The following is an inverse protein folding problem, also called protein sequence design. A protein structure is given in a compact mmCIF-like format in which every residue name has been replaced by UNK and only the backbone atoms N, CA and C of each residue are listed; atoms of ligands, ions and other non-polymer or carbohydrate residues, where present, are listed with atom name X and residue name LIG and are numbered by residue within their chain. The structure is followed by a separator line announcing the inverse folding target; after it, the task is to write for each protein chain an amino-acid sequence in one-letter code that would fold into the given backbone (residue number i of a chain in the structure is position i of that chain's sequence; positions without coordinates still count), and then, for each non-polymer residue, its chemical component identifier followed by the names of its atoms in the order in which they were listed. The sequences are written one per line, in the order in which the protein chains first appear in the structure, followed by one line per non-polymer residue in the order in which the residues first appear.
data_IF_919790859115
#
_entry.id   IF_919790859115
#
_cell.length_a   1.000
_cell.length_b   1.000
_cell.length_c   1.000
_cell.angle_alpha   90.00
_cell.angle_beta   90.00
_cell.angle_gamma   90.00
#
_symmetry.space_group_name_H-M   'P 1'
#
loop_
_entity.id
_entity.type
_entity.pdbx_description
1 polymer ?
#
# COMPACT_ATOMS: atom_id res chain seq x y z
N UNK A 1 23.68 -58.08 -19.91
CA UNK A 1 22.62 -57.11 -19.96
C UNK A 1 23.44 -56.03 -20.91
N UNK A 2 22.60 -55.91 -22.04
CA UNK A 2 23.29 -54.03 -23.19
C UNK A 2 22.32 -53.30 -22.44
N UNK A 3 22.66 -51.55 -22.16
CA UNK A 3 22.39 -50.41 -22.12
C UNK A 3 22.04 -50.04 -23.26
N UNK A 4 20.47 -49.70 -23.34
CA UNK A 4 19.66 -48.66 -24.17
C UNK A 4 20.78 -47.99 -25.76
N UNK A 5 22.39 -47.87 -25.36
CA UNK A 5 22.99 -47.24 -26.28
C UNK A 5 24.23 -48.50 -26.76
N UNK A 6 24.15 -49.71 -26.37
CA UNK A 6 25.52 -51.15 -26.76
C UNK A 6 23.74 -51.86 -27.61
N UNK A 7 22.92 -50.94 -28.62
CA UNK A 7 21.85 -51.58 -29.29
C UNK A 7 22.30 -52.22 -30.88
N UNK A 8 23.83 -52.04 -30.94
CA UNK A 8 24.39 -53.19 -32.47
C UNK A 8 25.82 -54.10 -31.33
N UNK A 9 25.22 -55.18 -31.76
CA UNK A 9 26.71 -55.91 -31.23
C UNK A 9 26.50 -56.90 -32.52
N UNK A 10 27.72 -58.03 -32.49
CA UNK A 10 27.90 -59.17 -32.79
C UNK A 10 27.86 -60.52 -32.30
N UNK A 11 27.29 -61.44 -32.66
CA UNK A 11 27.56 -62.97 -31.91
C UNK A 11 28.50 -63.49 -33.12
N UNK A 12 29.69 -64.53 -32.52
CA UNK A 12 30.48 -65.44 -32.70
C UNK A 12 30.24 -66.51 -32.29
N UNK A 13 30.16 -67.58 -32.84
CA UNK A 13 30.07 -69.18 -32.71
C UNK A 13 30.76 -70.03 -33.39
N UNK A 14 30.88 -71.11 -32.66
CA UNK A 14 31.70 -72.07 -33.33
C UNK A 14 31.08 -73.69 -32.80
N UNK A 15 31.74 -74.92 -33.38
CA UNK A 15 30.76 -75.67 -33.24
C UNK A 15 32.40 -76.95 -32.59
N UNK A 16 31.99 -77.70 -30.85
CA UNK A 16 33.27 -77.64 -30.56
C UNK A 16 34.16 -78.91 -30.54
N UNK A 17 33.44 -79.61 -31.75
CA UNK A 17 34.52 -80.90 -32.04
C UNK A 17 34.31 -80.93 -33.46
N UNK A 18 35.06 -80.96 -34.59
CA UNK A 18 35.01 -81.01 -35.93
C UNK A 18 36.04 -81.14 -36.74
N UNK A 19 36.36 -82.25 -36.97
CA UNK A 19 37.87 -82.90 -37.86
C UNK A 19 37.56 -81.94 -39.20
N UNK A 20 36.60 -81.40 -39.51
CA UNK A 20 36.95 -80.42 -41.15
C UNK A 20 36.05 -78.87 -40.92
N UNK A 21 36.27 -78.23 -40.00
CA UNK A 21 35.71 -76.76 -39.55
C UNK A 21 35.23 -76.40 -40.72
N UNK A 22 35.65 -76.37 -42.20
CA UNK A 22 35.20 -76.01 -43.68
C UNK A 22 33.72 -76.41 -43.67
N UNK A 23 33.39 -77.20 -43.58
CA UNK A 23 32.66 -77.91 -43.49
C UNK A 23 31.23 -78.07 -42.75
N UNK A 24 31.62 -77.01 -41.66
CA UNK A 24 30.22 -76.83 -40.65
C UNK A 24 29.43 -76.04 -41.73
N UNK A 25 27.56 -75.98 -41.40
CA UNK A 25 26.75 -74.83 -41.66
C UNK A 25 26.51 -74.72 -40.44
N UNK A 26 26.18 -73.63 -40.30
CA UNK A 26 25.43 -72.57 -39.08
C UNK A 26 24.10 -72.77 -39.58
N UNK A 27 22.92 -72.45 -38.85
CA UNK A 27 22.03 -71.42 -38.98
C UNK A 27 21.40 -71.00 -37.70
N UNK A 28 21.19 -69.76 -37.78
CA UNK A 28 20.70 -68.78 -36.13
C UNK A 28 18.92 -68.21 -36.44
N UNK A 29 18.82 -68.02 -35.34
CA UNK A 29 17.60 -66.87 -34.98
C UNK A 29 17.59 -65.84 -34.14
N UNK A 30 17.20 -65.02 -34.30
CA UNK A 30 16.89 -64.19 -33.21
C UNK A 30 15.33 -63.93 -32.83
N UNK A 31 14.96 -64.71 -31.44
CA UNK A 31 13.34 -64.36 -31.28
C UNK A 31 13.06 -62.97 -30.88
N UNK A 32 11.91 -62.94 -31.20
CA UNK A 32 11.41 -61.41 -31.54
C UNK A 32 11.89 -60.69 -32.36
N UNK A 33 12.57 -61.34 -33.18
CA UNK A 33 13.22 -60.51 -34.24
C UNK A 33 13.16 -60.98 -35.99
N UNK A 34 13.41 -61.96 -35.60
CA UNK A 34 13.69 -62.96 -36.74
C UNK A 34 12.52 -63.89 -37.10
N UNK A 35 11.86 -64.03 -38.67
CA UNK A 35 10.44 -64.79 -38.71
C UNK A 35 10.83 -65.92 -38.68
N UNK A 36 12.19 -66.52 -39.05
CA UNK A 36 12.67 -68.02 -39.51
C UNK A 36 13.84 -68.15 -39.31
N UNK A 37 14.57 -69.22 -39.46
CA UNK A 37 15.77 -69.60 -39.32
C UNK A 37 16.65 -68.96 -40.66
N UNK A 38 18.13 -68.08 -40.36
CA UNK A 38 18.76 -67.62 -40.96
C UNK A 38 19.94 -68.74 -41.65
N UNK A 39 20.16 -69.37 -42.47
CA UNK A 39 21.16 -70.01 -43.16
C UNK A 39 22.51 -69.00 -43.22
N UNK A 40 23.08 -69.38 -43.17
CA UNK A 40 24.54 -68.60 -42.93
C UNK A 40 25.69 -69.64 -43.65
N UNK A 41 25.98 -70.81 -43.80
CA UNK A 41 26.41 -71.60 -44.34
C UNK A 41 27.85 -71.47 -43.18
N UNK A 42 28.81 -71.65 -44.00
CA UNK A 42 30.34 -71.84 -43.36
C UNK A 42 30.55 -70.82 -42.28
N UNK A 43 29.80 -69.52 -42.48
CA UNK A 43 30.21 -68.58 -41.54
C UNK A 43 29.43 -68.31 -40.78
N UNK A 44 30.65 -68.00 -39.34
CA UNK A 44 30.52 -68.24 -37.78
C UNK A 44 30.18 -67.19 -36.92
N UNK A 45 29.28 -65.86 -37.66
CA UNK A 45 29.03 -64.92 -36.89
C UNK A 45 27.63 -63.98 -37.61
N UNK A 46 27.18 -63.58 -37.02
CA UNK A 46 25.95 -62.40 -37.37
C UNK A 46 26.22 -61.02 -36.63
N UNK A 47 25.43 -59.91 -37.37
CA UNK A 47 26.26 -58.85 -36.71
C UNK A 47 24.02 -58.45 -36.54
N UNK A 48 23.58 -57.56 -35.51
CA UNK A 48 22.48 -57.03 -35.25
C UNK A 48 22.73 -55.39 -35.08
N UNK A 49 22.04 -54.77 -35.24
CA UNK A 49 21.68 -53.43 -35.25
C UNK A 49 20.39 -52.41 -34.89
N UNK A 50 20.41 -51.31 -34.24
CA UNK A 50 19.36 -51.06 -33.78
C UNK A 50 18.29 -51.86 -33.17
N UNK A 51 18.46 -52.84 -32.49
CA UNK A 51 18.00 -52.96 -31.51
C UNK A 51 17.09 -52.50 -30.52
N UNK A 52 15.93 -52.94 -30.54
CA UNK A 52 14.83 -51.92 -29.87
C UNK A 52 14.89 -52.73 -28.30
N UNK A 53 14.67 -51.79 -27.38
CA UNK A 53 14.46 -52.10 -25.45
C UNK A 53 13.60 -53.46 -25.75
N UNK A 54 13.95 -54.51 -25.50
CA UNK A 54 13.25 -55.81 -25.13
C UNK A 54 14.39 -56.52 -24.73
N UNK A 55 13.75 -57.98 -24.66
CA UNK A 55 14.54 -58.98 -24.20
C UNK A 55 14.07 -59.89 -25.66
N UNK A 56 15.62 -60.69 -25.87
CA UNK A 56 16.09 -61.61 -27.19
C UNK A 56 16.50 -62.40 -27.01
N UNK A 57 16.42 -63.29 -27.44
CA UNK A 57 16.80 -64.77 -27.30
C UNK A 57 17.47 -65.71 -28.60
N UNK A 58 18.68 -65.58 -28.58
CA UNK A 58 19.65 -66.15 -29.95
C UNK A 58 20.10 -67.39 -29.56
N UNK A 59 18.76 -67.77 -30.75
CA UNK A 59 18.90 -69.43 -30.89
C UNK A 59 19.81 -69.92 -31.89
N UNK A 60 21.08 -70.67 -31.91
CA UNK A 60 22.36 -71.31 -33.34
C UNK A 60 21.85 -72.24 -33.07
N UNK A 61 22.00 -73.18 -34.22
CA UNK A 61 22.33 -74.92 -34.97
C UNK A 61 23.44 -75.22 -35.69
N UNK A 62 24.47 -75.95 -35.82
CA UNK A 62 25.15 -76.22 -36.65
C UNK A 62 24.49 -77.52 -37.09
N UNK A 63 25.34 -77.48 -38.26
CA UNK A 63 25.17 -79.07 -39.38
C UNK A 63 26.69 -79.69 -39.78
N UNK A 64 26.86 -80.87 -38.90
CA UNK A 64 27.92 -81.22 -39.36
C UNK A 64 28.37 -82.05 -40.95
N UNK A 65 29.49 -82.44 -41.20
CA UNK A 65 29.72 -82.80 -42.37
C UNK A 65 29.12 -84.22 -43.03
N UNK A 66 27.80 -84.68 -42.18
CA UNK A 66 26.99 -85.62 -42.76
C UNK A 66 25.46 -85.39 -43.13
N UNK A 67 25.38 -83.59 -43.16
CA UNK A 67 24.34 -83.29 -43.65
C UNK A 67 23.47 -82.93 -42.33
N UNK A 68 23.46 -83.21 -41.18
CA UNK A 68 22.94 -83.99 -40.58
C UNK A 68 23.06 -82.55 -39.22
N UNK A 69 21.90 -81.82 -38.53
CA UNK A 69 21.57 -80.64 -37.75
C UNK A 69 21.65 -80.92 -36.59
N UNK A 70 22.45 -80.28 -35.57
CA UNK A 70 22.70 -80.55 -34.11
C UNK A 70 21.00 -80.80 -33.12
N UNK A 71 20.91 -81.99 -32.28
CA UNK A 71 19.44 -82.01 -32.32
C UNK A 71 19.24 -81.05 -30.95
N UNK A 72 20.60 -80.48 -30.01
CA UNK A 72 20.55 -79.52 -29.04
C UNK A 72 20.98 -78.20 -30.57
N UNK A 73 20.09 -77.01 -29.81
CA UNK A 73 20.13 -75.63 -30.22
C UNK A 73 20.91 -75.00 -28.73
N UNK A 74 21.78 -74.15 -29.18
CA UNK A 74 22.40 -73.32 -28.14
C UNK A 74 22.07 -71.74 -28.52
N UNK A 75 21.10 -71.47 -26.71
CA UNK A 75 20.40 -69.90 -26.53
C UNK A 75 21.00 -69.42 -25.45
N UNK A 76 21.27 -67.84 -26.08
CA UNK A 76 21.47 -66.86 -24.94
C UNK A 76 20.56 -65.85 -25.51
N UNK A 77 20.77 -65.29 -23.74
CA UNK A 77 19.58 -64.46 -23.58
C UNK A 77 20.00 -63.02 -23.63
N UNK A 78 19.73 -62.27 -24.40
CA UNK A 78 19.79 -60.74 -24.51
C UNK A 78 19.02 -59.93 -23.89
N UNK A 79 18.90 -58.72 -23.23
CA UNK A 79 18.25 -57.68 -22.65
C UNK A 79 18.77 -56.61 -23.00
N UNK A 80 18.01 -55.81 -23.44
CA UNK A 80 18.38 -54.07 -23.88
C UNK A 80 17.65 -53.26 -22.83
N UNK A 81 18.11 -52.41 -21.68
CA UNK A 81 17.41 -51.94 -21.04
C UNK A 81 16.65 -50.63 -21.69
N UNK A 82 15.47 -50.08 -21.57
CA UNK A 82 14.93 -48.55 -22.05
C UNK A 82 15.89 -47.59 -21.13
N UNK A 83 15.44 -46.86 -22.04
CA UNK A 83 16.24 -45.24 -21.37
C UNK A 83 15.72 -44.66 -20.45
N UNK A 84 16.73 -43.61 -19.59
CA UNK A 84 16.13 -43.37 -18.33
C UNK A 84 15.09 -42.55 -18.44
N UNK A 85 15.27 -41.53 -19.14
CA UNK A 85 14.10 -40.71 -19.58
C UNK A 85 13.18 -40.74 -19.92
N UNK A 86 12.76 -42.07 -20.37
CA UNK A 86 11.58 -42.65 -20.86
C UNK A 86 10.56 -43.46 -19.51
N UNK A 87 11.77 -43.03 -18.13
CA UNK A 87 11.03 -44.19 -17.22
C UNK A 87 10.12 -43.28 -16.51
N UNK A 88 8.81 -44.08 -15.73
CA UNK A 88 7.44 -43.04 -15.12
C UNK A 88 8.09 -42.54 -14.28
N UNK A 89 9.23 -42.56 -13.41
CA UNK A 89 9.95 -41.78 -12.29
C UNK A 89 10.26 -40.42 -13.13
N UNK A 90 10.88 -40.51 -14.02
CA UNK A 90 11.76 -39.04 -14.80
C UNK A 90 10.42 -38.31 -15.42
N UNK A 91 9.56 -38.79 -16.03
CA UNK A 91 8.32 -38.19 -16.92
C UNK A 91 7.83 -37.65 -14.88
N UNK A 92 7.35 -37.93 -14.44
CA UNK A 92 6.70 -37.75 -12.71
C UNK A 92 7.49 -36.52 -12.14
N UNK A 93 8.85 -36.49 -12.68
CA UNK A 93 9.79 -35.37 -11.94
C UNK A 93 9.48 -34.37 -13.05
N UNK A 94 9.50 -34.37 -14.51
CA UNK A 94 9.62 -33.09 -15.41
C UNK A 94 8.33 -32.25 -15.15
N UNK A 95 7.12 -33.26 -15.15
CA UNK A 95 5.70 -33.04 -14.76
C UNK A 95 6.09 -32.20 -13.19
N UNK A 96 6.89 -32.49 -12.30
CA UNK A 96 6.74 -31.88 -10.90
C UNK A 96 7.76 -30.44 -11.19
N UNK A 97 8.43 -30.82 -11.93
CA UNK A 97 9.22 -29.45 -11.95
C UNK A 97 8.51 -27.93 -12.75
N UNK A 98 7.74 -28.64 -13.93
CA UNK A 98 6.50 -28.27 -14.57
C UNK A 98 5.33 -27.21 -13.70
N UNK A 99 5.41 -28.23 -12.70
CA UNK A 99 4.22 -27.73 -11.81
C UNK A 99 4.12 -26.99 -10.70
N UNK A 100 5.77 -26.67 -10.09
CA UNK A 100 6.64 -26.07 -8.85
C UNK A 100 6.42 -24.88 -10.00
N UNK A 101 6.91 -24.52 -11.17
CA UNK A 101 6.82 -23.55 -12.35
C UNK A 101 6.16 -22.52 -12.12
N UNK A 102 4.72 -23.18 -12.56
CA UNK A 102 3.63 -22.55 -12.33
C UNK A 102 3.27 -22.11 -11.60
N UNK A 103 3.59 -22.64 -9.91
CA UNK A 103 3.37 -22.24 -8.60
C UNK A 103 4.33 -21.39 -8.90
N UNK A 104 5.25 -21.05 -8.79
CA UNK A 104 5.94 -20.05 -8.60
C UNK A 104 5.94 -18.69 -9.57
N UNK A 105 5.25 -18.76 -10.38
CA UNK A 105 4.53 -17.85 -11.20
C UNK A 105 3.45 -17.12 -11.29
N UNK A 106 2.50 -18.17 -10.53
CA UNK A 106 1.53 -17.37 -10.17
C UNK A 106 1.47 -16.85 -8.60
N UNK A 107 2.51 -17.15 -7.63
CA UNK A 107 2.85 -16.71 -6.63
C UNK A 107 2.78 -15.48 -6.77
N UNK A 108 4.12 -15.09 -7.70
CA UNK A 108 4.88 -14.23 -8.17
C UNK A 108 3.72 -12.87 -8.70
N UNK A 109 3.19 -13.24 -9.70
CA UNK A 109 2.14 -12.81 -9.96
C UNK A 109 1.19 -11.90 -9.10
N UNK A 110 0.15 -12.76 -8.23
CA UNK A 110 -0.62 -12.90 -7.00
C UNK A 110 -0.09 -11.55 -6.05
N UNK A 111 1.37 -11.63 -5.65
CA UNK A 111 2.10 -10.75 -4.63
C UNK A 111 2.32 -9.34 -5.52
N UNK A 112 2.73 -9.17 -6.86
CA UNK A 112 2.95 -8.32 -7.36
C UNK A 112 1.59 -7.29 -7.30
N UNK A 113 0.64 -7.78 -7.50
CA UNK A 113 -0.66 -7.00 -7.69
C UNK A 113 -1.30 -7.00 -6.08
N UNK A 114 -0.99 -7.74 -5.12
CA UNK A 114 -0.94 -7.73 -3.56
C UNK A 114 -0.31 -6.06 -3.30
N UNK A 115 0.75 -5.93 -3.12
CA UNK A 115 1.85 -4.90 -3.01
C UNK A 115 1.12 -3.74 -3.87
N UNK A 116 1.11 -3.92 -5.00
CA UNK A 116 0.48 -2.45 -5.66
C UNK A 116 -0.53 -2.24 -4.64
N UNK A 117 -1.73 -3.16 -4.35
CA UNK A 117 -2.97 -2.59 -3.96
C UNK A 117 -2.35 -2.02 -2.17
N UNK A 118 -1.51 -2.66 -1.66
CA UNK A 118 -1.19 -2.35 -0.36
C UNK A 118 -0.81 -0.96 -0.02
N UNK A 119 0.41 -0.97 -1.20
CA UNK A 119 0.70 0.65 -1.33
C UNK A 119 -0.16 1.51 -1.54
N UNK A 120 -0.66 1.48 -2.28
CA UNK A 120 -1.66 2.30 -2.36
C UNK A 120 -3.01 2.57 -1.36
N UNK A 121 -3.26 1.35 -0.81
CA UNK A 121 -4.01 1.87 0.51
C UNK A 121 -2.92 2.57 1.55
N UNK A 122 -1.71 2.16 1.63
CA UNK A 122 -1.01 3.35 2.63
C UNK A 122 -0.65 4.49 2.42
N UNK A 123 -0.94 4.45 0.98
CA UNK A 123 -0.32 6.13 0.58
C UNK A 123 -1.94 6.56 0.93
N UNK A 124 -2.79 6.16 0.64
CA UNK A 124 -4.11 6.88 1.05
C UNK A 124 -4.36 7.03 2.21
N UNK A 125 -4.07 5.98 3.62
CA UNK A 125 -3.83 6.61 5.10
C UNK A 125 -2.91 7.19 5.21
N UNK A 126 -1.81 7.19 4.73
CA UNK A 126 -1.25 8.72 4.99
C UNK A 126 -1.70 10.37 4.67
N UNK A 127 -2.34 10.26 3.77
CA UNK A 127 -2.73 11.68 3.41
C UNK A 127 -3.92 11.79 3.79
N UNK A 128 -5.13 10.73 4.09
CA UNK A 128 -6.25 10.97 5.29
C UNK A 128 -5.06 11.46 6.69
N UNK A 129 -4.79 10.76 7.12
CA UNK A 129 -4.08 11.01 8.71
C UNK A 129 -3.67 12.39 8.14
N UNK A 130 -2.65 12.77 7.35
CA UNK A 130 -2.27 14.24 7.39
C UNK A 130 -3.33 14.88 7.07
N UNK A 131 -4.30 14.96 6.38
CA UNK A 131 -5.86 16.12 6.67
C UNK A 131 -6.58 15.99 8.02
N UNK A 132 -6.29 14.54 8.57
CA UNK A 132 -6.63 14.48 9.79
C UNK A 132 -6.55 15.56 11.16
N UNK A 133 -4.69 15.27 10.95
CA UNK A 133 -3.70 16.04 11.55
C UNK A 133 -3.61 17.71 11.25
N UNK A 134 -4.04 18.00 10.30
CA UNK A 134 -4.19 19.49 9.65
C UNK A 134 -5.32 19.98 10.64
N UNK A 135 -6.68 19.39 10.50
CA UNK A 135 -7.88 19.36 10.90
C UNK A 135 -7.57 19.78 12.35
N UNK A 136 -7.13 18.56 13.00
CA UNK A 136 -6.98 18.62 14.34
C UNK A 136 -6.22 19.92 14.87
N UNK A 137 -5.38 20.35 14.28
CA UNK A 137 -4.67 21.62 14.42
C UNK A 137 -5.43 22.40 14.47
N UNK A 138 -5.82 22.77 13.32
CA UNK A 138 -7.25 23.85 13.22
C UNK A 138 -7.98 24.33 14.07
N UNK A 139 -8.92 22.78 14.34
CA UNK A 139 -9.60 22.74 15.60
C UNK A 139 -8.99 23.26 17.01
N UNK A 140 -7.83 22.69 17.29
CA UNK A 140 -7.15 22.98 18.63
C UNK A 140 -7.17 24.75 18.80
N UNK A 141 -6.46 25.41 17.17
CA UNK A 141 -5.95 27.49 17.60
C UNK A 141 -7.76 27.46 17.72
N UNK A 142 -8.61 27.08 16.74
CA UNK A 142 -9.91 27.60 17.00
C UNK A 142 -10.46 27.70 18.45
N UNK A 143 -10.45 26.84 19.08
CA UNK A 143 -10.69 26.09 20.61
C UNK A 143 -10.27 27.72 21.25
N UNK A 144 -8.63 27.35 21.32
CA UNK A 144 -7.54 28.67 22.08
C UNK A 144 -7.89 29.68 21.63
N UNK A 145 -8.53 30.23 20.71
CA UNK A 145 -9.07 31.42 20.33
C UNK A 145 -10.55 31.81 20.69
N UNK A 146 -11.30 30.75 20.73
CA UNK A 146 -12.52 30.95 21.48
C UNK A 146 -12.51 31.20 23.15
N UNK A 147 -11.61 30.17 23.88
CA UNK A 147 -11.14 30.15 25.19
C UNK A 147 -10.16 31.69 25.12
N UNK A 148 -9.36 31.65 24.83
CA UNK A 148 -9.06 33.32 25.16
C UNK A 148 -9.62 34.93 24.69
N UNK A 149 -10.81 34.84 24.19
CA UNK A 149 -12.22 35.39 23.46
C UNK A 149 -13.16 35.52 25.10
N UNK A 150 -13.45 34.66 25.15
CA UNK A 150 -14.22 34.05 27.03
C UNK A 150 -13.83 34.59 27.69
N UNK A 151 -12.39 34.34 27.93
CA UNK A 151 -11.73 35.25 28.95
C UNK A 151 -11.22 36.04 28.82
N UNK A 152 -11.78 37.41 28.06
CA UNK A 152 -11.14 38.71 27.89
C UNK A 152 -12.70 38.88 27.97
N UNK A 153 -13.53 38.75 27.47
CA UNK A 153 -15.12 39.44 28.14
C UNK A 153 -15.62 38.90 29.29
N UNK A 154 -15.52 38.28 29.88
CA UNK A 154 -15.54 37.58 31.43
C UNK A 154 -14.87 38.50 32.61
N UNK A 155 -13.73 38.87 31.65
CA UNK A 155 -13.16 40.09 32.81
C UNK A 155 -13.74 41.70 32.58
N UNK A 156 -13.72 41.68 30.95
CA UNK A 156 -14.61 42.79 31.14
C UNK A 156 -16.05 43.61 31.12
N UNK A 157 -16.74 41.87 31.20
CA UNK A 157 -18.24 42.27 32.11
C UNK A 157 -17.79 42.34 33.68
N UNK A 158 -17.41 41.23 34.18
CA UNK A 158 -16.94 41.39 35.89
C UNK A 158 -16.63 43.03 36.20
N UNK A 159 -15.77 43.51 35.91
CA UNK A 159 -15.33 44.96 35.88
C UNK A 159 -16.24 46.02 35.84
N UNK A 160 -16.97 45.91 34.91
CA UNK A 160 -18.27 47.20 35.67
C UNK A 160 -19.54 46.61 36.20
N UNK A 161 -19.85 44.96 36.19
CA UNK A 161 -20.31 44.46 37.31
C UNK A 161 -20.16 44.51 38.84
N UNK A 162 -18.96 44.22 39.03
CA UNK A 162 -18.44 44.34 40.58
C UNK A 162 -18.43 46.01 40.64
N UNK A 163 -18.37 47.02 39.88
CA UNK A 163 -18.50 48.91 39.99
C UNK A 163 -20.01 48.98 40.33
N UNK A 164 -20.58 48.28 39.63
CA UNK A 164 -22.52 48.47 39.47
C UNK A 164 -22.83 48.08 40.87
N UNK A 165 -22.71 47.06 41.34
CA UNK A 165 -22.67 46.10 42.90
C UNK A 165 -22.50 46.94 43.77
N UNK A 166 -20.78 46.81 43.94
CA UNK A 166 -20.55 48.32 44.76
C UNK A 166 -21.07 49.64 45.20
N UNK A 167 -21.21 50.17 44.03
CA UNK A 167 -22.57 51.63 43.80
C UNK A 167 -23.57 51.11 44.61
N UNK A 168 -24.31 50.17 44.45
CA UNK A 168 -25.41 49.87 44.21
C UNK A 168 -25.78 49.95 45.87
N UNK A 169 -24.96 48.79 46.08
CA UNK A 169 -24.75 48.36 47.52
C UNK A 169 -24.30 49.90 48.65
N UNK A 170 -23.58 50.89 48.39
CA UNK A 170 -23.08 52.17 48.76
C UNK A 170 -24.50 52.84 48.99
N UNK A 171 -24.90 53.01 48.07
CA UNK A 171 -26.19 53.61 48.02
C UNK A 171 -27.64 53.20 49.17
N UNK A 172 -27.29 51.63 48.64
CA UNK A 172 -28.67 50.63 49.45
C UNK A 172 -28.38 51.40 50.88
N UNK A 173 -27.26 51.07 51.18
CA UNK A 173 -26.65 50.88 52.83
C UNK A 173 -26.83 52.30 53.35
N UNK A 174 -26.58 53.53 52.74
CA UNK A 174 -26.14 54.60 53.43
C UNK A 174 -27.00 55.76 52.90
N UNK A 175 -27.46 55.39 52.05
CA UNK A 175 -28.65 56.21 51.57
C UNK A 175 -29.15 57.62 52.04
N UNK A 176 -29.04 57.70 53.44
CA UNK A 176 -29.78 58.99 53.74
C UNK A 176 -28.39 60.12 54.50
N UNK A 177 -27.41 59.36 54.53
CA UNK A 177 -26.07 59.66 55.38
C UNK A 177 -24.77 60.12 53.77
N UNK A 178 -24.77 59.69 52.54
CA UNK A 178 -24.96 60.25 51.46
C UNK A 178 -25.63 61.75 50.68
N UNK A 179 -24.45 62.20 50.55
CA UNK A 179 -24.92 64.18 50.18
C UNK A 179 -25.47 63.80 48.54
N UNK A 180 -25.79 64.62 48.50
CA UNK A 180 -27.08 65.36 47.22
C UNK A 180 -26.17 64.66 45.86
N UNK A 181 -25.10 65.57 45.84
CA UNK A 181 -23.75 65.75 44.77
C UNK A 181 -23.07 64.36 44.91
N UNK A 182 -23.21 63.68 45.69
CA UNK A 182 -22.03 62.43 45.38
C UNK A 182 -23.05 60.91 44.79
N UNK A 183 -24.67 61.24 45.82
CA UNK A 183 -25.59 60.40 45.49
C UNK A 183 -25.73 60.71 43.44
N UNK A 184 -25.65 62.05 42.73
CA UNK A 184 -25.88 62.11 41.28
C UNK A 184 -24.64 61.32 40.72
N UNK A 185 -23.43 62.02 41.61
CA UNK A 185 -22.13 61.07 40.62
C UNK A 185 -22.05 59.88 40.97
N UNK A 186 -22.78 58.67 41.89
CA UNK A 186 -23.19 57.29 41.91
C UNK A 186 -23.86 57.17 40.85
N UNK A 187 -25.13 57.92 40.56
CA UNK A 187 -25.95 57.32 39.80
C UNK A 187 -25.59 57.58 38.08
N UNK A 188 -24.38 58.71 37.84
CA UNK A 188 -23.88 58.80 36.88
C UNK A 188 -22.89 57.98 36.06
N UNK A 189 -22.06 57.27 37.12
CA UNK A 189 -21.37 56.22 37.31
C UNK A 189 -22.20 54.90 36.48
N UNK A 190 -23.17 54.64 37.57
CA UNK A 190 -23.94 53.59 37.61
C UNK A 190 -24.54 53.92 35.67
N UNK A 191 -24.95 54.68 35.34
CA UNK A 191 -25.52 54.93 34.32
C UNK A 191 -24.02 54.44 32.59
N UNK A 192 -22.97 54.93 33.11
CA UNK A 192 -21.94 54.80 32.44
C UNK A 192 -21.60 53.40 32.59
N UNK A 193 -21.57 52.72 33.80
CA UNK A 193 -21.56 51.41 33.81
C UNK A 193 -22.15 50.25 32.89
N UNK A 194 -23.96 50.95 33.06
CA UNK A 194 -24.83 49.83 32.31
C UNK A 194 -24.51 50.44 30.86
N UNK A 195 -24.19 51.45 30.55
CA UNK A 195 -23.95 51.80 29.10
C UNK A 195 -22.48 50.61 28.31
N UNK A 196 -21.66 50.35 29.54
CA UNK A 196 -20.55 49.68 28.96
C UNK A 196 -20.89 48.29 28.59
N UNK A 197 -21.69 48.26 29.87
CA UNK A 197 -22.38 46.29 29.76
C UNK A 197 -23.06 45.99 28.40
N UNK A 198 -23.97 47.12 27.83
CA UNK A 198 -25.00 46.91 26.88
C UNK A 198 -24.25 46.99 25.89
N UNK A 199 -23.49 47.52 25.75
CA UNK A 199 -22.02 47.82 24.34
C UNK A 199 -21.61 46.35 24.27
N UNK A 200 -21.03 45.92 25.11
CA UNK A 200 -20.46 44.62 25.71
C UNK A 200 -20.75 42.93 24.78
N UNK A 201 -22.49 43.13 25.39
CA UNK A 201 -23.15 42.90 25.10
C UNK A 201 -23.44 42.48 23.54
N UNK A 202 -23.67 44.08 22.84
CA UNK A 202 -24.20 43.83 21.88
C UNK A 202 -22.66 43.86 20.53
N UNK A 203 -21.35 43.59 21.33
CA UNK A 203 -20.55 43.21 20.39
C UNK A 203 -20.02 41.41 20.86
N UNK A 204 -20.59 41.19 21.72
CA UNK A 204 -20.57 39.88 21.64
C UNK A 204 -21.74 39.17 21.08
N UNK A 205 -23.05 39.51 20.66
CA UNK A 205 -23.90 39.29 19.95
C UNK A 205 -23.75 39.34 18.11
N UNK A 206 -22.85 40.64 18.20
CA UNK A 206 -22.34 40.83 16.54
C UNK A 206 -21.30 39.60 16.10
N UNK A 207 -20.07 39.47 17.63
CA UNK A 207 -19.34 38.64 17.27
C UNK A 207 -20.07 37.22 16.76
N UNK A 208 -20.95 36.63 17.74
CA UNK A 208 -21.53 35.21 17.54
C UNK A 208 -22.69 35.19 15.85
N UNK A 209 -22.79 36.16 15.41
CA UNK A 209 -23.46 36.23 14.25
C UNK A 209 -22.31 35.73 13.46
N UNK A 210 -21.53 36.51 13.12
CA UNK A 210 -20.01 36.75 12.62
C UNK A 210 -19.49 35.37 12.34
N UNK A 211 -19.52 34.63 13.63
CA UNK A 211 -19.09 32.94 13.98
C UNK A 211 -20.07 32.00 13.14
N UNK A 212 -21.54 32.11 12.80
CA UNK A 212 -22.54 31.65 12.95
C UNK A 212 -22.86 31.55 10.91
N UNK A 213 -22.93 32.61 10.59
CA UNK A 213 -23.32 33.36 9.35
C UNK A 213 -22.11 34.84 8.98
N UNK A 214 -22.15 34.72 7.67
CA UNK A 214 -21.77 35.49 7.09
C UNK A 214 -22.25 37.28 6.93
N UNK A 215 -21.58 37.60 7.75
CA UNK A 215 -21.89 39.08 8.01
C UNK A 215 -22.44 39.71 6.42
N UNK A 216 -23.68 39.66 6.24
CA UNK A 216 -24.44 40.37 5.15
C UNK A 216 -23.56 41.62 4.98
N UNK A 217 -22.75 41.33 3.61
CA UNK A 217 -21.92 42.20 3.15
C UNK A 217 -22.87 43.77 2.77
N UNK A 218 -23.55 44.62 2.96
CA UNK A 218 -24.23 45.78 2.54
C UNK A 218 -23.27 47.12 2.56
N UNK A 219 -22.44 47.06 1.73
CA UNK A 219 -21.40 48.04 1.65
C UNK A 219 -22.53 49.55 1.74
N UNK A 220 -22.10 50.42 2.90
CA UNK A 220 -22.09 52.18 2.74
C UNK A 220 -21.07 52.77 2.57
N UNK A 221 -21.23 53.79 1.84
CA UNK A 221 -19.78 54.63 2.04
C UNK A 221 -20.16 55.38 3.04
N UNK A 222 -18.93 55.48 3.51
CA UNK A 222 -18.18 55.80 4.80
C UNK A 222 -16.82 56.66 4.84
N UNK A 223 -16.78 58.16 5.18
CA UNK A 223 -15.81 58.84 5.88
C UNK A 223 -14.96 58.31 6.71
N UNK A 224 -14.00 57.98 6.41
CA UNK A 224 -12.62 57.80 7.18
C UNK A 224 -12.09 58.76 7.76
N UNK A 225 -12.32 60.27 6.94
CA UNK A 225 -11.43 60.72 7.51
C UNK A 225 -11.84 61.30 9.02
N UNK A 226 -13.29 61.49 8.65
CA UNK A 226 -14.05 62.21 10.09
C UNK A 226 -13.71 61.19 11.35
N UNK A 227 -13.87 59.63 10.89
CA UNK A 227 -13.83 58.94 12.30
C UNK A 227 -12.16 59.08 12.55
N UNK A 228 -10.85 59.01 12.30
CA UNK A 228 -9.82 58.92 12.66
C UNK A 228 -9.65 60.67 13.01
N UNK A 229 -10.11 61.56 12.48
CA UNK A 229 -10.44 62.72 13.18
C UNK A 229 -10.56 62.87 14.88
N UNK A 230 -12.02 62.11 14.80
CA UNK A 230 -12.30 61.86 16.18
C UNK A 230 -11.83 60.58 17.16
N UNK A 231 -11.07 59.86 16.57
CA UNK A 231 -10.29 58.93 17.57
C UNK A 231 -9.23 59.45 18.18
N UNK A 232 -8.29 60.20 17.12
CA UNK A 232 -6.94 60.71 17.69
C UNK A 232 -7.55 61.94 18.05
N UNK A 233 -8.64 62.89 18.32
CA UNK A 233 -8.64 63.59 19.49
C UNK A 233 -9.35 62.89 20.73
N UNK A 234 -10.27 62.25 20.22
CA UNK A 234 -10.27 61.24 21.70
C UNK A 234 -9.06 60.53 22.74
N UNK A 235 -7.78 60.87 21.91
CA UNK A 235 -6.88 59.96 22.85
C UNK A 235 -5.59 61.34 22.75
N UNK A 236 -5.66 62.38 22.31
CA UNK A 236 -4.81 63.33 22.76
C UNK A 236 -4.60 63.96 23.99
N UNK A 237 -5.63 63.91 24.82
CA UNK A 237 -5.00 64.29 25.89
C UNK A 237 -4.42 63.33 27.11
N UNK A 238 -4.83 61.63 26.46
CA UNK A 238 -4.25 60.64 27.40
C UNK A 238 -3.09 60.48 26.71
N UNK A 239 -2.19 60.84 25.57
CA UNK A 239 -1.19 61.17 24.67
C UNK A 239 0.06 62.06 25.48
N UNK A 240 -0.42 63.16 25.48
CA UNK A 240 0.13 64.36 26.05
C UNK A 240 0.82 63.99 27.65
N UNK A 241 -0.17 63.29 28.24
CA UNK A 241 -0.43 62.89 29.67
C UNK A 241 0.98 61.58 29.67
N UNK A 242 0.91 61.16 28.67
CA UNK A 242 2.00 60.45 28.63
C UNK A 242 3.60 60.31 27.89
N UNK A 243 3.25 62.45 27.71
CA UNK A 243 4.68 62.77 26.71
C UNK A 243 4.21 61.87 24.98
N UNK A 244 3.35 61.33 25.14
CA UNK A 244 3.34 60.90 23.26
C UNK A 244 3.20 61.69 22.04
N UNK A 245 3.28 61.84 21.18
CA UNK A 245 3.09 62.49 20.02
C UNK A 245 2.67 61.80 19.36
N UNK A 246 1.09 62.54 18.96
CA UNK A 246 0.50 61.61 17.99
C UNK A 246 0.70 62.78 16.60
N UNK A 247 0.68 61.51 15.64
CA UNK A 247 0.97 62.38 14.03
C UNK A 247 -0.11 61.47 13.24
N UNK A 248 -1.35 62.10 12.70
CA UNK A 248 -1.79 61.91 11.80
C UNK A 248 -1.72 62.54 10.04
N UNK A 249 -1.52 61.37 9.56
CA UNK A 249 -1.10 61.81 7.85
C UNK A 249 -2.36 61.22 7.02
N UNK A 250 -3.69 61.59 7.03
CA UNK A 250 -4.22 61.21 5.51
C UNK A 250 -4.91 61.80 4.74
N UNK A 251 -5.59 61.33 3.70
CA UNK A 251 -6.16 62.43 2.66
C UNK A 251 -7.37 62.76 3.37
N UNK A 252 -7.86 64.18 2.84
CA UNK A 252 -9.44 64.65 3.10
C UNK A 252 -10.28 64.01 2.86
N UNK A 253 -11.47 64.05 3.06
CA UNK A 253 -12.89 63.43 2.95
C UNK A 253 -12.71 61.65 2.19
N UNK A 254 -11.15 61.37 3.13
CA UNK A 254 -11.44 59.67 2.25
C UNK A 254 -12.68 59.06 2.57
N UNK A 255 -13.12 58.48 1.88
CA UNK A 255 -13.95 57.42 1.77
C UNK A 255 -13.86 56.08 1.34
N UNK A 256 -14.11 55.21 2.27
CA UNK A 256 -14.50 53.79 2.05
C UNK A 256 -15.21 53.30 2.14
N UNK A 257 -15.73 52.01 1.45
CA UNK A 257 -17.14 50.56 1.09
C UNK A 257 -16.89 50.04 3.15
N UNK A 258 -17.79 50.45 4.11
CA UNK A 258 -17.96 49.45 5.44
C UNK A 258 -18.73 48.33 5.24
N UNK A 259 -19.28 47.57 5.80
CA UNK A 259 -20.29 46.34 5.45
C UNK A 259 -21.23 47.04 6.73
N UNK A 260 -22.27 47.37 6.44
CA UNK A 260 -23.47 48.05 6.92
C UNK A 260 -24.02 47.23 7.98
N UNK A 261 -25.06 48.08 8.77
CA UNK A 261 -24.87 47.61 10.31
C UNK A 261 -26.15 46.95 10.45
#
# INVERSE_FOLDING_TARGET
MLDYNHNFFSLEFAALNTSLPNKVQYAYMMENLDKDWNYSGNRNFVSYVRLKPRNYTFKVKAQNADRLWSKSITELEIKIKPPFWQSWWFILLEILVVFNLFILIYRYLVKSKTNKLLQAQNEKISEVNKQLSESEKSLKELNATKDKFFSIISHDLKNPFSSLLSMSESISENFQNVDDEDKLTIFNKIHESVKHIYSLLNNLLTWSRAQRERIEFEPVEFNLSKLIEINVNLHRIAAEKKGIKLISNYAENLKVLQIGK
#
